data_IF_653842485031
#
_entry.id   IF_653842485031
#
_cell.length_a   1.000
_cell.length_b   1.000
_cell.length_c   1.000
_cell.angle_alpha   90.00
_cell.angle_beta   90.00
_cell.angle_gamma   90.00
#
_symmetry.space_group_name_H-M   'P 1'
#
loop_
_entity.id
_entity.type
_entity.pdbx_description
1 polymer ?
#
# COMPACT_ATOMS: atom_id res chain seq x y z
N UNK A 1 -23.02 -35.45 30.02
CA UNK A 1 -23.28 -34.34 29.33
C UNK A 1 -22.84 -34.04 28.10
N UNK A 2 -24.18 -33.95 27.34
CA UNK A 2 -23.88 -34.01 25.54
C UNK A 2 -23.34 -32.79 25.68
N UNK A 3 -21.89 -32.62 24.98
CA UNK A 3 -21.70 -31.61 24.43
C UNK A 3 -22.53 -30.67 23.06
N UNK A 4 -22.49 -29.74 23.46
CA UNK A 4 -23.60 -28.97 22.22
C UNK A 4 -22.75 -28.99 21.35
N UNK A 5 -22.99 -29.12 19.63
CA UNK A 5 -22.34 -28.76 19.02
C UNK A 5 -22.38 -27.44 18.43
N UNK A 6 -21.00 -26.93 18.61
CA UNK A 6 -21.17 -25.54 17.99
C UNK A 6 -20.87 -25.66 16.54
N UNK A 7 -22.23 -25.64 16.08
CA UNK A 7 -22.39 -25.70 14.58
C UNK A 7 -22.31 -24.01 13.85
N UNK A 8 -21.09 -24.13 13.77
CA UNK A 8 -20.19 -22.68 12.58
C UNK A 8 -20.58 -22.84 11.80
N UNK A 9 -22.17 -22.72 11.15
CA UNK A 9 -22.32 -22.96 9.51
C UNK A 9 -21.25 -21.28 8.98
N UNK A 10 -20.26 -21.94 8.85
CA UNK A 10 -19.27 -20.70 7.51
C UNK A 10 -20.58 -21.47 6.17
N UNK A 11 -21.07 -19.79 5.77
CA UNK A 11 -21.85 -19.97 5.05
C UNK A 11 -20.46 -19.21 4.17
N UNK A 12 -19.42 -20.07 3.04
CA UNK A 12 -18.72 -19.86 2.36
C UNK A 12 -19.73 -18.96 0.96
N UNK A 13 -18.76 -17.82 0.75
CA UNK A 13 -19.10 -16.87 0.01
C UNK A 13 -18.50 -17.86 -1.22
N UNK A 14 -19.34 -17.25 -2.46
CA UNK A 14 -18.79 -17.69 -3.57
C UNK A 14 -17.84 -17.15 -3.92
N UNK A 15 -16.76 -18.30 -4.63
CA UNK A 15 -15.05 -17.92 -4.82
C UNK A 15 -15.21 -16.69 -5.74
N UNK A 16 -15.88 -16.53 -6.50
CA UNK A 16 -16.30 -15.15 -7.61
C UNK A 16 -16.24 -13.77 -6.91
N UNK A 17 -16.91 -13.57 -5.50
CA UNK A 17 -17.01 -12.74 -4.82
C UNK A 17 -15.80 -12.42 -3.91
N UNK A 18 -15.15 -13.43 -3.64
CA UNK A 18 -13.84 -13.27 -2.90
C UNK A 18 -12.67 -13.06 -3.79
N UNK A 19 -12.81 -13.27 -5.06
CA UNK A 19 -11.74 -12.75 -6.19
C UNK A 19 -11.78 -11.43 -6.84
N UNK A 20 -13.08 -11.00 -6.88
CA UNK A 20 -13.78 -9.59 -6.81
C UNK A 20 -13.21 -8.50 -5.75
N UNK A 21 -13.58 -9.27 -4.88
CA UNK A 21 -12.77 -7.94 -3.54
C UNK A 21 -11.05 -8.31 -3.68
N UNK A 22 -10.70 -9.08 -4.08
CA UNK A 22 -8.91 -8.75 -3.81
C UNK A 22 -8.53 -7.84 -5.00
N UNK A 23 -9.66 -8.28 -6.34
CA UNK A 23 -9.15 -7.21 -7.68
C UNK A 23 -9.71 -5.68 -7.20
N UNK A 24 -10.25 -5.53 -6.83
CA UNK A 24 -10.59 -4.33 -6.17
C UNK A 24 -10.24 -3.66 -5.32
N UNK A 25 -9.63 -4.91 -4.22
CA UNK A 25 -8.58 -4.15 -3.18
C UNK A 25 -7.46 -3.36 -3.69
N UNK A 26 -7.00 -4.71 -4.85
CA UNK A 26 -5.72 -4.20 -5.50
C UNK A 26 -5.57 -2.78 -6.23
N UNK A 27 -7.12 -2.61 -6.80
CA UNK A 27 -7.09 -1.35 -7.58
C UNK A 27 -7.47 -0.42 -6.99
N UNK A 28 -7.58 -0.23 -5.69
CA UNK A 28 -7.86 0.39 -4.43
C UNK A 28 -6.89 1.11 -3.96
N UNK A 29 -5.72 0.53 -3.90
CA UNK A 29 -4.08 0.35 -3.10
C UNK A 29 -3.42 0.80 -3.76
N UNK A 30 -2.89 1.97 -3.81
CA UNK A 30 -1.38 2.67 -4.53
C UNK A 30 -0.48 1.62 -4.73
N UNK A 31 -0.17 0.65 -3.21
CA UNK A 31 1.19 0.20 -2.98
C UNK A 31 1.13 -0.77 -3.87
N UNK A 32 -0.13 -1.35 -3.83
CA UNK A 32 -0.58 -2.58 -5.07
C UNK A 32 -0.20 -2.65 -6.08
N UNK A 33 -0.54 -1.60 -6.53
CA UNK A 33 -0.62 -0.84 -8.40
C UNK A 33 0.63 -0.54 -8.58
N UNK A 34 1.63 -0.14 -7.56
CA UNK A 34 2.72 0.30 -7.95
C UNK A 34 4.29 -0.48 -7.56
N UNK A 35 3.88 -1.52 -6.71
CA UNK A 35 5.16 -2.31 -6.40
C UNK A 35 4.69 -3.88 -7.08
N UNK A 36 5.90 -4.51 -7.28
CA UNK A 36 5.30 -6.28 -7.84
C UNK A 36 5.18 -6.77 -6.54
N UNK A 37 4.03 -7.77 -7.10
CA UNK A 37 2.99 -8.83 -6.68
C UNK A 37 4.05 -10.25 -6.62
N UNK A 38 4.40 -11.21 -5.53
CA UNK A 38 4.51 -12.08 -4.81
C UNK A 38 3.37 -13.02 -4.65
N UNK A 39 3.31 -14.24 -4.83
CA UNK A 39 2.76 -15.81 -4.05
C UNK A 39 3.61 -15.55 -2.49
N UNK A 40 2.77 -15.20 -1.22
CA UNK A 40 3.75 -15.69 -0.10
C UNK A 40 3.01 -16.70 1.07
N UNK A 41 3.94 -18.36 0.94
CA UNK A 41 4.01 -19.08 1.57
C UNK A 41 3.60 -18.57 2.89
N UNK A 42 2.42 -19.37 3.86
CA UNK A 42 2.17 -18.82 5.15
C UNK A 42 3.40 -18.72 6.40
N UNK A 43 4.69 -19.12 5.96
CA UNK A 43 5.56 -19.56 6.67
C UNK A 43 6.42 -17.81 6.60
N UNK A 44 6.51 -17.01 5.41
CA UNK A 44 7.45 -16.12 4.86
C UNK A 44 7.93 -16.38 4.01
N UNK A 45 8.33 -15.68 3.42
CA UNK A 45 9.64 -16.06 2.02
C UNK A 45 10.66 -15.35 2.66
N UNK A 46 12.14 -15.54 2.31
CA UNK A 46 13.36 -15.49 1.91
C UNK A 46 13.58 -14.74 0.43
N UNK A 47 13.20 -13.19 0.50
CA UNK A 47 13.47 -12.38 -0.99
C UNK A 47 15.15 -12.24 -0.70
N UNK A 48 15.91 -12.78 -1.61
CA UNK A 48 16.88 -12.03 -2.02
C UNK A 48 16.70 -10.86 -2.58
N UNK A 49 17.47 -10.22 -2.47
CA UNK A 49 17.71 -8.85 -2.50
C UNK A 49 19.72 -8.36 -3.25
N UNK A 50 19.58 -7.97 -4.56
CA UNK A 50 20.83 -7.80 -4.93
C UNK A 50 20.96 -6.20 -4.46
N UNK A 51 22.23 -6.03 -3.46
CA UNK A 51 22.64 -4.51 -3.20
C UNK A 51 23.33 -4.40 -3.65
N UNK A 52 24.77 -4.73 -4.70
CA UNK A 52 25.37 -4.46 -5.59
C UNK A 52 25.26 -5.61 -6.53
N UNK A 53 25.42 -4.50 -7.64
CA UNK A 53 25.67 -5.41 -9.32
C UNK A 53 26.91 -5.56 -9.26
N UNK A 54 26.88 -6.75 -10.73
CA UNK A 54 28.56 -7.46 -11.14
C UNK A 54 29.01 -6.18 -11.59
N UNK A 55 29.38 -5.99 -11.49
CA UNK A 55 30.81 -4.95 -12.38
C UNK A 55 31.54 -5.59 -13.67
N UNK A 56 31.57 -5.08 -14.55
CA UNK A 56 32.03 -5.59 -15.94
C UNK A 56 33.38 -4.64 -16.28
N UNK A 57 34.66 -5.40 -16.72
CA UNK A 57 35.77 -4.69 -17.12
C UNK A 57 36.01 -4.69 -18.42
N UNK A 58 36.63 -3.73 -19.63
CA UNK A 58 37.01 -4.52 -20.28
C UNK A 58 38.47 -5.03 -19.88
N UNK A 59 38.73 -6.42 -21.25
CA UNK A 59 40.24 -6.81 -21.44
C UNK A 59 40.59 -7.05 -22.21
N UNK A 60 42.36 -6.56 -22.10
CA UNK A 60 42.39 -6.83 -23.65
C UNK A 60 42.92 -8.37 -23.94
N UNK A 61 43.30 -8.58 -24.97
CA UNK A 61 43.67 -9.89 -25.53
C UNK A 61 44.49 -10.45 -24.73
N UNK A 62 44.15 -11.71 -24.24
CA UNK A 62 45.00 -12.34 -23.38
C UNK A 62 45.10 -11.96 -22.01
N UNK A 63 44.66 -10.91 -21.40
CA UNK A 63 44.49 -10.38 -20.16
C UNK A 63 43.31 -11.55 -18.95
N UNK A 64 43.61 -11.22 -17.77
CA UNK A 64 42.66 -12.08 -16.58
C UNK A 64 41.63 -11.30 -16.24
N UNK A 65 40.89 -12.13 -16.58
CA UNK A 65 39.30 -11.22 -17.00
C UNK A 65 38.97 -11.26 -15.16
N UNK A 66 38.54 -9.88 -14.69
CA UNK A 66 38.07 -9.52 -13.28
C UNK A 66 37.09 -10.37 -13.14
N UNK A 67 36.98 -10.91 -11.66
CA UNK A 67 36.23 -11.36 -11.17
C UNK A 67 35.43 -10.61 -10.53
N UNK A 68 33.48 -10.05 -10.56
CA UNK A 68 33.07 -9.69 -9.75
C UNK A 68 32.40 -10.54 -8.92
N UNK A 69 32.17 -10.00 -7.51
CA UNK A 69 31.40 -10.86 -6.51
C UNK A 69 30.23 -9.90 -5.93
N UNK A 70 29.10 -10.20 -6.96
CA UNK A 70 27.62 -9.09 -6.36
C UNK A 70 27.37 -9.66 -5.30
N UNK A 71 26.97 -8.23 -4.23
CA UNK A 71 26.36 -8.90 -2.57
C UNK A 71 25.00 -8.93 -2.53
N UNK A 72 25.02 -10.43 -2.02
CA UNK A 72 23.22 -10.70 -2.10
C UNK A 72 23.23 -10.76 -0.47
N UNK A 73 22.00 -10.04 -0.22
CA UNK A 73 21.53 -9.18 1.16
C UNK A 73 20.29 -10.58 1.08
N UNK A 74 19.55 -10.95 1.91
CA UNK A 74 18.35 -12.02 2.40
C UNK A 74 17.34 -11.04 3.12
N UNK A 75 16.13 -10.44 2.64
CA UNK A 75 15.17 -9.91 3.48
C UNK A 75 14.19 -10.83 3.56
N UNK A 76 13.75 -11.27 4.89
CA UNK A 76 12.79 -11.91 5.46
C UNK A 76 11.38 -10.67 5.31
N UNK A 77 10.09 -11.39 4.27
CA UNK A 77 9.46 -11.14 3.93
C UNK A 77 8.23 -12.12 4.96
N UNK A 78 7.81 -11.56 5.98
CA UNK A 78 6.51 -12.10 7.02
C UNK A 78 5.13 -12.15 6.76
N UNK A 79 3.83 -12.44 6.26
CA UNK A 79 2.63 -12.19 6.81
C UNK A 79 2.09 -11.96 7.28
N UNK A 80 1.53 -11.01 7.79
CA UNK A 80 0.57 -10.38 8.49
C UNK A 80 -1.00 -10.08 8.06
N UNK A 81 -1.94 -10.90 9.22
CA UNK A 81 -3.60 -10.55 9.07
C UNK A 81 -3.67 -9.28 8.88
N UNK A 82 -4.46 -8.58 8.31
CA UNK A 82 -5.39 -7.57 7.84
C UNK A 82 -6.50 -8.01 7.84
N UNK A 83 -7.67 -7.23 9.01
CA UNK A 83 -8.89 -7.97 9.14
C UNK A 83 -9.41 -6.63 9.40
N UNK A 84 -10.81 -6.38 9.01
CA UNK A 84 -12.17 -5.59 9.33
C UNK A 84 -13.30 -6.38 9.36
N UNK A 85 -13.90 -5.87 10.42
CA UNK A 85 -15.42 -6.66 10.87
C UNK A 85 -16.40 -5.52 10.57
N UNK A 86 -17.69 -6.15 9.76
CA UNK A 86 -18.73 -4.93 9.91
C UNK A 86 -20.15 -5.61 10.18
N UNK A 87 -20.56 -4.93 11.53
CA UNK A 87 -21.86 -5.51 11.58
C UNK A 87 -22.49 -4.68 10.98
N UNK A 88 -23.97 -5.53 11.13
CA UNK A 88 -25.39 -5.45 9.97
C UNK A 88 -26.44 -5.62 10.96
N UNK A 89 -27.35 -4.67 10.51
CA UNK A 89 -28.67 -5.28 11.08
C UNK A 89 -29.19 -6.37 10.72
N UNK A 90 -30.30 -7.24 10.85
CA UNK A 90 -31.08 -8.46 10.01
C UNK A 90 -32.11 -7.71 8.65
N UNK A 91 -32.41 -6.80 8.94
CA UNK A 91 -33.56 -6.33 7.91
C UNK A 91 -32.49 -6.05 6.91
N UNK A 92 -31.58 -6.00 6.42
CA UNK A 92 -30.90 -6.20 5.48
C UNK A 92 -30.71 -7.49 4.82
N UNK A 93 -30.80 -8.82 5.90
CA UNK A 93 -30.86 -9.49 5.37
C UNK A 93 -31.89 -9.73 3.89
N UNK A 94 -32.93 -9.18 4.37
CA UNK A 94 -34.07 -9.83 3.23
C UNK A 94 -34.02 -8.61 2.02
N UNK A 95 -33.04 -8.27 2.02
CA UNK A 95 -32.06 -7.82 0.65
C UNK A 95 -30.76 -8.21 0.08
N UNK A 96 -30.66 -9.85 0.07
CA UNK A 96 -29.36 -9.85 0.14
C UNK A 96 -28.70 -8.97 -0.83
N UNK A 97 -29.06 -9.11 -1.97
CA UNK A 97 -28.56 -8.66 -3.01
C UNK A 97 -27.54 -7.26 -2.93
N UNK A 98 -28.41 -6.18 -2.55
CA UNK A 98 -28.03 -4.59 -1.95
C UNK A 98 -26.85 -4.93 -0.84
N UNK A 99 -26.84 -5.71 -0.12
CA UNK A 99 -25.99 -6.32 0.89
C UNK A 99 -24.52 -6.24 0.51
N UNK A 100 -24.41 -7.55 -0.49
CA UNK A 100 -23.58 -8.07 -1.12
C UNK A 100 -22.65 -6.79 -2.01
N UNK A 101 -23.73 -6.17 -2.64
CA UNK A 101 -23.09 -5.15 -3.29
C UNK A 101 -22.33 -4.05 -2.62
N UNK A 102 -22.80 -3.61 -1.53
CA UNK A 102 -22.33 -2.68 -0.38
C UNK A 102 -20.80 -3.48 0.28
N UNK A 103 -21.08 -4.69 0.26
CA UNK A 103 -19.49 -5.02 1.05
C UNK A 103 -18.86 -5.17 0.05
N UNK A 104 -19.06 -5.46 -0.83
CA UNK A 104 -18.02 -5.64 -2.17
C UNK A 104 -17.80 -4.76 -2.75
N UNK A 105 -18.25 -3.27 -2.14
CA UNK A 105 -17.60 -2.14 -2.77
C UNK A 105 -17.34 -1.31 -1.64
N UNK A 106 -17.22 -1.78 -0.49
CA UNK A 106 -16.77 -1.23 1.25
C UNK A 106 -15.35 -1.81 1.62
N UNK A 107 -15.69 -3.14 1.44
CA UNK A 107 -14.38 -4.26 2.08
C UNK A 107 -13.41 -3.58 0.98
N UNK A 108 -12.75 -3.41 0.08
CA UNK A 108 -11.79 -3.40 -0.11
C UNK A 108 -11.28 -2.19 -0.13
N UNK A 109 -11.65 -0.76 -0.05
CA UNK A 109 -11.65 0.29 0.06
C UNK A 109 -10.49 0.57 1.23
N UNK A 110 -11.49 -0.51 2.58
CA UNK A 110 -10.94 -0.34 3.85
C UNK A 110 -9.93 -0.84 3.79
N UNK A 111 -9.22 -2.33 3.59
CA UNK A 111 -8.33 -3.05 3.13
C UNK A 111 -6.99 -2.34 2.58
N UNK A 112 -7.85 -1.80 1.51
CA UNK A 112 -5.89 -0.37 0.55
C UNK A 112 -6.12 -0.47 1.74
N UNK A 113 -6.82 1.26 1.45
CA UNK A 113 -6.61 2.58 3.24
C UNK A 113 -5.65 1.68 4.18
N UNK A 114 -6.17 0.88 5.13
CA UNK A 114 -5.40 0.54 6.11
C UNK A 114 -4.25 -0.55 5.42
N UNK A 115 -3.83 -0.54 4.36
CA UNK A 115 -2.70 -1.61 3.47
C UNK A 115 -1.69 0.30 3.27
N UNK A 116 -1.87 0.95 2.50
CA UNK A 116 -1.40 1.86 1.95
C UNK A 116 -0.97 2.70 3.38
N UNK A 117 -1.29 3.31 3.84
CA UNK A 117 -1.30 3.44 4.98
C UNK A 117 -0.35 3.43 5.90
N UNK A 118 -0.05 2.05 6.62
CA UNK A 118 0.81 0.74 6.91
C UNK A 118 2.12 1.31 6.12
N UNK A 119 2.45 0.92 4.83
CA UNK A 119 3.28 1.05 4.13
C UNK A 119 4.27 1.92 4.15
N UNK A 120 3.36 3.59 3.74
CA UNK A 120 3.55 4.79 3.05
C UNK A 120 3.99 5.67 4.22
N UNK A 121 3.36 5.97 5.28
CA UNK A 121 3.36 6.46 6.41
C UNK A 121 2.95 5.52 7.84
N UNK A 122 3.15 4.55 8.26
CA UNK A 122 2.46 4.04 9.38
C UNK A 122 4.23 3.46 9.87
N UNK A 123 3.54 2.40 10.91
CA UNK A 123 4.75 1.52 11.66
C UNK A 123 4.24 0.06 11.00
N UNK A 124 5.66 -0.31 10.54
CA UNK A 124 5.63 -2.06 10.61
C UNK A 124 4.34 -2.68 11.96
N UNK A 125 3.85 -3.97 11.71
CA UNK A 125 3.27 -5.13 12.30
C UNK A 125 4.02 -5.57 12.78
N UNK A 126 5.07 -5.64 12.47
CA UNK A 126 6.08 -6.45 13.15
C UNK A 126 7.30 -7.03 12.04
N UNK A 127 8.70 -7.14 13.11
CA UNK A 127 9.44 -8.18 11.99
C UNK A 127 9.20 -8.55 10.30
N UNK A 128 10.28 -8.44 9.26
CA UNK A 128 9.93 -8.87 8.39
C UNK A 128 8.49 -8.22 7.57
N UNK A 129 8.40 -6.78 7.66
CA UNK A 129 7.39 -6.64 6.93
C UNK A 129 7.90 -4.84 6.78
N UNK A 130 8.41 -4.31 5.98
CA UNK A 130 8.91 -2.89 5.92
C UNK A 130 8.02 -1.98 5.35
N UNK A 131 8.46 -0.39 5.80
CA UNK A 131 7.36 0.65 6.13
C UNK A 131 8.30 1.84 4.95
N UNK A 132 7.86 2.22 4.19
CA UNK A 132 8.75 3.58 3.39
C UNK A 132 8.28 5.00 4.52
N UNK A 133 7.78 4.88 5.62
CA UNK A 133 8.19 6.41 6.38
C UNK A 133 9.15 6.77 7.12
N UNK A 134 10.31 6.05 6.90
CA UNK A 134 11.99 5.92 7.28
C UNK A 134 12.42 6.68 5.87
N UNK A 135 12.06 6.54 4.35
CA UNK A 135 13.10 7.33 3.68
C UNK A 135 13.27 8.65 3.68
N UNK A 136 14.58 9.17 3.13
CA UNK A 136 14.29 10.44 3.35
C UNK A 136 13.69 11.50 2.48
N UNK A 137 13.41 12.32 3.61
CA UNK A 137 12.54 13.52 3.36
C UNK A 137 12.88 14.77 2.43
N UNK A 138 11.54 15.44 1.37
CA UNK A 138 12.23 15.94 0.44
C UNK A 138 11.12 17.28 0.77
N UNK A 139 11.16 18.25 0.61
CA UNK A 139 10.19 19.70 1.04
C UNK A 139 9.58 19.69 -0.48
N UNK A 140 8.00 19.98 -0.39
CA UNK A 140 7.21 20.64 -1.78
C UNK A 140 7.05 21.58 -1.38
N UNK A 141 7.46 22.45 -0.22
CA UNK A 141 7.12 23.60 0.16
C UNK A 141 8.19 24.57 0.23
N UNK A 142 9.52 24.20 0.35
CA UNK A 142 10.65 25.11 0.37
C UNK A 142 10.69 25.86 -0.43
N UNK A 143 12.08 26.91 -0.32
CA UNK A 143 12.27 28.17 -1.01
C UNK A 143 12.31 28.47 -2.41
N UNK A 144 12.90 26.87 -3.14
CA UNK A 144 12.79 26.73 -4.38
C UNK A 144 11.47 26.23 -5.28
N UNK A 145 10.70 25.95 -4.28
CA UNK A 145 9.10 25.70 -4.87
C UNK A 145 8.98 24.28 -5.14
N UNK A 146 7.76 23.39 -5.25
CA UNK A 146 7.73 21.84 -5.22
C UNK A 146 8.15 21.60 -6.47
N UNK A 147 8.89 21.78 -7.69
CA UNK A 147 9.72 21.69 -8.30
C UNK A 147 10.81 20.96 -8.13
N UNK A 148 11.44 22.42 -7.43
CA UNK A 148 13.14 21.67 -7.12
C UNK A 148 12.84 20.45 -6.38
N UNK A 149 11.84 20.31 -5.20
CA UNK A 149 12.15 19.33 -4.48
C UNK A 149 11.62 17.84 -4.93
N UNK A 150 11.09 18.11 -5.93
CA UNK A 150 10.56 16.40 -6.79
C UNK A 150 12.01 16.25 -7.61
N UNK A 151 12.71 17.25 -7.85
CA UNK A 151 13.94 16.69 -8.72
C UNK A 151 14.99 16.83 -7.67
N UNK A 152 14.85 16.96 -6.21
CA UNK A 152 15.81 16.47 -5.27
C UNK A 152 15.84 15.54 -4.90
N UNK A 153 14.15 15.07 -5.01
CA UNK A 153 13.90 13.44 -5.25
C UNK A 153 14.43 12.41 -5.72
N UNK A 154 14.35 12.91 -6.62
CA UNK A 154 14.56 11.96 -7.98
C UNK A 154 16.29 11.29 -7.75
N UNK A 155 16.82 12.94 -7.68
CA UNK A 155 18.96 13.10 -7.41
C UNK A 155 19.10 12.32 -5.81
N UNK A 156 18.32 12.24 -4.94
CA UNK A 156 18.25 11.42 -4.26
C UNK A 156 17.96 9.27 -4.36
N UNK A 157 17.23 9.16 -5.07
CA UNK A 157 17.04 8.53 -5.52
C UNK A 157 18.14 7.30 -6.38
N UNK A 158 18.22 8.36 -7.26
CA UNK A 158 19.72 8.13 -8.48
C UNK A 158 20.80 7.85 -7.46
N UNK A 159 21.14 8.21 -6.15
CA UNK A 159 22.42 8.05 -5.67
C UNK A 159 22.83 7.25 -4.70
N UNK A 160 21.24 6.39 -4.83
CA UNK A 160 21.66 5.07 -4.70
C UNK A 160 20.83 4.14 -5.62
N UNK A 161 21.15 4.22 -6.31
CA UNK A 161 21.60 3.72 -7.79
C UNK A 161 19.65 3.18 -8.65
N UNK A 162 18.77 3.61 -7.48
CA UNK A 162 17.08 3.73 -8.00
C UNK A 162 16.72 4.63 -9.29
N UNK A 163 15.90 3.98 -10.16
CA UNK A 163 14.95 4.80 -11.13
C UNK A 163 13.60 5.03 -10.50
N UNK A 164 13.66 6.61 -10.47
CA UNK A 164 12.34 6.91 -10.40
C UNK A 164 10.80 6.82 -11.29
N UNK A 165 10.41 5.71 -10.98
CA UNK A 165 9.33 5.07 -11.89
C UNK A 165 7.78 5.31 -11.45
N UNK A 166 7.62 5.82 -10.43
CA UNK A 166 5.99 6.15 -9.94
C UNK A 166 6.50 6.88 -8.26
N UNK A 167 5.03 7.20 -8.44
CA UNK A 167 4.41 8.33 -6.91
C UNK A 167 3.26 7.89 -6.20
N UNK A 168 3.26 7.49 -5.05
CA UNK A 168 2.21 7.66 -3.94
C UNK A 168 1.67 9.19 -3.63
N UNK A 169 0.86 9.72 -4.12
CA UNK A 169 0.36 10.75 -3.39
C UNK A 169 -0.80 11.16 -2.49
N UNK A 170 -1.01 11.43 -1.63
CA UNK A 170 -2.21 11.87 -0.78
C UNK A 170 -3.01 13.06 -1.54
N UNK A 171 -4.14 13.04 -1.33
CA UNK A 171 -4.89 14.56 -1.69
C UNK A 171 -4.23 15.31 -1.54
N UNK A 172 -4.18 15.68 -0.37
CA UNK A 172 -3.62 16.50 0.14
C UNK A 172 -1.79 17.28 -0.59
N UNK A 173 -1.46 16.37 -0.86
CA UNK A 173 -0.33 16.21 -2.09
C UNK A 173 -0.37 17.04 -3.20
N UNK A 174 -1.18 15.98 -3.65
CA UNK A 174 -1.79 16.68 -4.88
C UNK A 174 -2.59 17.90 -5.28
N UNK A 175 -3.08 18.74 -4.40
CA UNK A 175 -3.16 20.10 -3.81
C UNK A 175 -2.26 20.63 -3.56
N UNK A 176 -0.92 20.73 -2.96
CA UNK A 176 0.23 21.30 -2.92
C UNK A 176 0.95 21.57 -4.78
N UNK A 177 0.76 20.22 -5.14
CA UNK A 177 1.38 20.54 -6.26
C UNK A 177 0.85 20.45 -7.52
N UNK A 178 -0.72 20.80 -7.81
CA UNK A 178 -1.77 22.25 -8.58
C UNK A 178 -1.66 23.42 -8.23
N UNK A 179 -1.30 23.80 -6.78
CA UNK A 179 -0.75 24.94 -6.43
C UNK A 179 0.34 25.70 -6.79
N UNK A 180 1.65 24.70 -7.39
CA UNK A 180 2.68 25.33 -7.79
C UNK A 180 2.49 26.21 -8.94
N UNK A 181 3.52 27.36 -9.05
CA UNK A 181 3.75 28.16 -10.08
C UNK A 181 4.93 28.47 -10.16
N UNK A 182 5.02 28.35 -11.41
CA UNK A 182 6.13 29.37 -12.08
C UNK A 182 6.56 31.06 -11.56
N UNK A 183 7.48 32.02 -11.88
CA UNK A 183 7.71 33.03 -10.97
C UNK A 183 6.94 34.15 -12.02
N UNK A 184 6.12 33.31 -13.21
CA UNK A 184 5.39 34.27 -13.32
C UNK A 184 4.02 33.98 -13.36
N UNK A 185 3.45 33.25 -12.33
CA UNK A 185 1.91 32.78 -11.78
C UNK A 185 1.66 31.78 -12.72
N UNK A 186 1.98 31.39 -13.51
CA UNK A 186 1.18 30.02 -14.23
C UNK A 186 1.62 28.91 -13.49
N UNK A 187 0.57 27.52 -13.79
CA UNK A 187 0.69 26.55 -12.93
C UNK A 187 1.92 25.29 -13.57
N UNK A 188 2.39 25.09 -12.64
CA UNK A 188 3.87 24.04 -13.16
C UNK A 188 3.05 22.62 -13.48
N UNK A 189 1.98 22.28 -13.21
CA UNK A 189 1.51 20.43 -13.40
C UNK A 189 0.06 20.58 -13.85
N UNK A 190 -0.20 22.05 -14.45
CA UNK A 190 -1.53 21.87 -15.02
C UNK A 190 -1.62 22.15 -16.74
N UNK A 191 -1.43 22.09 -17.67
CA UNK A 191 -2.05 22.51 -19.29
C UNK A 191 -3.25 22.90 -19.36
N UNK A 192 -4.08 22.18 -18.68
CA UNK A 192 -5.24 22.98 -18.83
C UNK A 192 -6.27 22.55 -17.36
N UNK A 193 -6.94 23.83 -16.84
CA UNK A 193 -7.90 23.31 -16.16
C UNK A 193 -9.20 22.58 -15.80
N UNK A 194 -9.68 22.20 -16.86
CA UNK A 194 -10.78 21.28 -17.14
C UNK A 194 -10.13 19.60 -17.55
N UNK A 195 -9.04 19.61 -17.47
CA UNK A 195 -8.50 18.17 -17.23
C UNK A 195 -8.43 17.77 -15.70
N UNK A 196 -7.83 18.63 -14.66
CA UNK A 196 -7.42 18.28 -13.64
C UNK A 196 -7.25 17.23 -12.89
N UNK A 197 -6.43 16.49 -13.15
CA UNK A 197 -5.72 15.29 -12.94
C UNK A 197 -4.11 15.47 -13.36
N UNK A 198 -3.53 14.85 -12.40
CA UNK A 198 -1.71 14.89 -12.38
C UNK A 198 -1.26 13.22 -12.77
N UNK A 199 -1.42 12.92 -14.00
CA UNK A 199 -1.50 11.68 -14.14
C UNK A 199 -0.21 11.36 -14.09
N UNK A 200 1.00 11.67 -14.84
CA UNK A 200 2.23 11.96 -14.62
C UNK A 200 3.11 12.89 -14.43
N UNK A 201 4.33 12.80 -13.78
CA UNK A 201 5.56 13.59 -12.82
C UNK A 201 6.58 13.15 -13.10
N UNK A 202 7.48 14.06 -13.32
CA UNK A 202 8.66 13.58 -14.31
C UNK A 202 8.77 12.40 -15.01
N UNK A 203 7.54 12.29 -15.70
CA UNK A 203 7.60 11.05 -16.71
C UNK A 203 7.17 10.10 -15.76
N UNK A 204 6.84 10.10 -14.56
CA UNK A 204 6.40 8.43 -13.89
C UNK A 204 4.61 8.53 -13.41
N UNK A 205 4.23 7.48 -13.87
CA UNK A 205 2.74 7.47 -13.14
C UNK A 205 2.62 8.21 -11.34
N UNK A 206 0.94 8.61 -11.17
CA UNK A 206 1.13 8.88 -9.95
C UNK A 206 -0.40 8.38 -9.68
N UNK A 207 -0.29 7.72 -8.44
CA UNK A 207 -1.52 6.64 -8.03
C UNK A 207 -1.98 7.69 -6.51
N UNK A 208 -3.24 8.21 -6.29
CA UNK A 208 -3.83 8.73 -5.54
C UNK A 208 -4.49 8.01 -4.26
N UNK A 209 -3.63 8.41 -3.17
CA UNK A 209 -4.27 7.30 -1.79
C UNK A 209 -4.28 8.29 -0.59
N UNK A 210 -5.62 8.20 0.18
CA UNK A 210 -5.47 8.47 1.29
C UNK A 210 -4.32 8.23 2.45
N UNK A 211 -3.86 7.08 2.32
CA UNK A 211 -2.79 6.39 3.32
C UNK A 211 -1.46 7.09 2.90
N UNK A 212 -1.32 7.86 1.78
CA UNK A 212 0.04 8.62 1.67
C UNK A 212 0.15 10.24 2.22
N UNK A 213 -0.75 10.03 3.16
CA UNK A 213 -0.79 11.07 4.25
C UNK A 213 -0.82 11.05 5.61
N UNK A 214 0.23 11.85 6.24
CA UNK A 214 0.53 11.95 7.77
C UNK A 214 0.99 13.15 8.38
N UNK A 215 -0.17 13.83 9.23
CA UNK A 215 0.14 15.40 9.51
C UNK A 215 1.23 15.49 10.35
N UNK A 216 1.26 14.25 11.17
CA UNK A 216 2.27 14.42 12.14
C UNK A 216 3.92 14.30 11.87
N UNK A 217 4.08 13.52 10.57
CA UNK A 217 5.61 13.57 9.81
C UNK A 217 5.35 14.73 8.66
N UNK A 218 4.33 15.36 8.67
CA UNK A 218 4.19 15.72 7.29
C UNK A 218 4.43 15.45 5.81
N UNK A 219 4.39 14.41 6.10
CA UNK A 219 4.52 13.32 4.53
C UNK A 219 3.01 14.00 3.76
N UNK A 220 2.89 13.69 2.92
CA UNK A 220 2.10 14.08 1.54
C UNK A 220 1.93 12.88 0.20
N UNK A 221 2.98 12.29 0.12
CA UNK A 221 3.02 11.61 -0.59
C UNK A 221 5.04 10.79 -0.45
N UNK A 222 5.03 9.17 -1.11
CA UNK A 222 6.02 8.88 -1.60
C UNK A 222 6.42 8.72 -2.91
N UNK A 223 7.89 8.79 -2.97
CA UNK A 223 8.39 8.92 -4.57
C UNK A 223 9.63 7.61 -4.89
N UNK A 224 9.55 6.96 -5.31
CA UNK A 224 10.32 6.13 -5.57
C UNK A 224 10.55 5.03 -6.78
N UNK A 225 11.68 4.23 -6.44
CA UNK A 225 11.96 3.01 -7.34
C UNK A 225 10.97 1.57 -7.18
N UNK A 226 9.46 1.66 -7.57
CA UNK A 226 8.85 0.93 -7.27
C UNK A 226 8.96 -0.61 -7.63
N UNK A 227 10.02 -1.11 -8.56
CA UNK A 227 10.65 -2.48 -8.83
C UNK A 227 11.37 -3.31 -7.71
N UNK A 228 12.01 -2.07 -6.67
CA UNK A 228 12.59 -2.66 -5.74
C UNK A 228 11.69 -2.60 -4.77
N UNK A 229 10.20 -2.55 -4.79
CA UNK A 229 9.36 -2.84 -3.59
C UNK A 229 8.31 -4.20 -4.19
N UNK A 230 7.96 -4.98 -3.43
CA UNK A 230 7.15 -6.11 -3.75
C UNK A 230 6.29 -6.16 -2.63
N UNK A 231 5.17 -6.48 -2.46
CA UNK A 231 4.16 -7.00 -1.62
C UNK A 231 3.49 -8.84 -1.85
N UNK A 232 3.77 -9.44 -1.02
CA UNK A 232 3.24 -10.93 -1.11
C UNK A 232 1.71 -11.15 0.19
N UNK A 233 1.06 -12.24 -0.88
CA UNK A 233 -0.41 -12.37 -0.72
C UNK A 233 -0.47 -14.12 -0.49
N UNK A 234 -0.66 -14.23 0.94
CA UNK A 234 -0.54 -15.69 1.08
C UNK A 234 -1.89 -16.64 0.31
N UNK A 235 -2.97 -16.22 0.94
CA UNK A 235 -4.72 -16.47 0.27
C UNK A 235 -5.65 -15.53 0.17
N UNK A 236 -6.04 -15.74 -0.52
CA UNK A 236 -7.00 -15.03 -0.71
C UNK A 236 -7.73 -14.18 0.37
N UNK A 237 -8.89 -13.25 -0.06
CA UNK A 237 -9.66 -12.53 0.79
C UNK A 237 -10.49 -13.57 1.68
N UNK A 238 -10.19 -14.40 2.93
CA UNK A 238 -11.50 -15.22 3.62
C UNK A 238 -12.41 -14.11 4.33
N UNK A 239 -13.24 -14.70 3.94
CA UNK A 239 -14.86 -13.86 4.60
C UNK A 239 -15.31 -14.79 5.47
N UNK A 240 -15.97 -14.20 6.91
CA UNK A 240 -16.41 -15.22 8.13
C UNK A 240 -17.57 -14.39 8.17
N UNK A 241 -18.35 -15.26 8.91
CA UNK A 241 -20.25 -14.67 8.97
C UNK A 241 -20.73 -15.02 10.63
N UNK A 242 -20.59 -14.15 11.37
CA UNK A 242 -21.33 -14.41 12.48
C UNK A 242 -22.52 -13.66 12.73
N UNK A 243 -23.46 -14.77 13.73
CA UNK A 243 -24.63 -13.97 14.16
C UNK A 243 -24.98 -14.61 15.80
N UNK A 244 -24.42 -14.75 16.45
CA UNK A 244 -24.07 -15.05 17.87
C UNK A 244 -22.92 -14.30 18.09
N UNK A 245 -22.11 -13.71 17.69
CA UNK A 245 -20.62 -12.68 18.25
C UNK A 245 -20.69 -11.93 19.18
N UNK A 246 -19.71 -11.63 19.91
CA UNK A 246 -20.24 -10.15 21.06
C UNK A 246 -18.92 -9.17 20.26
N UNK A 247 -19.49 -8.55 19.88
CA UNK A 247 -18.30 -7.26 19.40
C UNK A 247 -17.69 -6.19 20.37
N UNK A 248 -16.78 -6.02 20.98
CA UNK A 248 -16.63 -5.26 21.56
C UNK A 248 -15.52 -4.05 20.78
N UNK A 249 -15.73 -2.96 20.77
CA UNK A 249 -14.95 -1.86 20.58
C UNK A 249 -14.31 -1.09 21.76
N UNK A 250 -13.43 0.07 21.52
CA UNK A 250 -12.84 0.73 23.02
C UNK A 250 -14.17 1.29 23.38
N UNK A 251 -15.21 1.93 23.35
CA UNK A 251 -16.03 2.54 23.94
C UNK A 251 -17.58 1.81 24.22
N UNK A 252 -17.78 0.36 23.44
CA UNK A 252 -18.82 -0.32 23.48
C UNK A 252 -18.89 -1.59 23.22
N UNK A 253 -19.43 -2.27 23.54
CA UNK A 253 -19.80 -3.82 23.33
C UNK A 253 -21.39 -4.16 22.70
N UNK A 254 -21.32 -4.72 20.96
CA UNK A 254 -22.54 -5.09 20.70
C UNK A 254 -22.03 -6.67 20.77
N UNK A 255 -23.93 -7.01 21.37
CA UNK A 255 -24.23 -8.40 21.15
C UNK A 255 -25.18 -8.83 19.89
N UNK A 256 -24.85 -9.07 18.62
CA UNK A 256 -25.05 -9.45 17.96
C UNK A 256 -26.66 -9.90 17.92
N UNK A 257 -26.96 -11.24 18.66
CA UNK A 257 -27.87 -11.76 18.75
C UNK A 257 -28.85 -11.49 19.42
N UNK A 258 -28.54 -10.68 20.67
CA UNK A 258 -29.48 -9.34 21.27
C UNK A 258 -30.08 -8.33 20.92
N UNK A 259 -28.89 -8.02 19.92
CA UNK A 259 -30.05 -6.81 18.99
C UNK A 259 -30.15 -6.83 17.99
N UNK A 260 -30.65 -8.36 17.32
CA UNK A 260 -30.80 -8.68 15.70
C UNK A 260 -29.75 -8.22 14.88
N UNK A 261 -28.80 -8.56 15.00
CA UNK A 261 -27.57 -8.16 14.21
C UNK A 261 -26.83 -9.40 13.50
N UNK A 262 -26.15 -8.91 12.38
CA UNK A 262 -25.15 -10.10 11.59
C UNK A 262 -23.68 -9.09 11.77
N UNK A 263 -22.52 -10.05 11.92
CA UNK A 263 -21.18 -9.74 11.35
C UNK A 263 -20.82 -10.15 10.21
N UNK A 264 -20.21 -9.34 9.20
CA UNK A 264 -19.15 -10.07 8.47
C UNK A 264 -17.72 -9.76 8.26
N UNK A 265 -16.73 -10.39 8.64
CA UNK A 265 -14.98 -10.14 8.85
C UNK A 265 -14.82 -11.02 7.35
N UNK A 266 -14.14 -9.94 7.03
CA UNK A 266 -12.83 -9.99 5.71
C UNK A 266 -11.91 -9.81 6.25
N UNK A 267 -10.57 -10.91 6.43
CA UNK A 267 -9.07 -11.41 6.35
C UNK A 267 -8.55 -11.39 5.34
N UNK A 268 -7.27 -10.59 4.97
CA UNK A 268 -6.40 -11.01 3.97
C UNK A 268 -5.08 -10.94 4.81
N UNK A 269 -4.05 -12.09 4.58
CA UNK A 269 -2.80 -12.14 4.75
C UNK A 269 -2.06 -11.57 4.04
N UNK A 270 -0.82 -10.16 4.34
CA UNK A 270 -0.54 -9.36 3.74
C UNK A 270 1.10 -9.09 3.86
N UNK A 271 2.21 -9.25 3.04
CA UNK A 271 3.73 -8.92 3.85
C UNK A 271 4.39 -7.92 2.40
N UNK A 272 5.39 -7.23 3.10
CA UNK A 272 5.84 -6.08 2.53
C UNK A 272 7.29 -6.08 2.26
N UNK A 273 8.15 -5.83 1.47
CA UNK A 273 9.09 -5.89 1.46
C UNK A 273 9.62 -4.72 0.30
N UNK A 274 10.61 -3.64 1.33
CA UNK A 274 11.28 -2.71 0.03
C UNK A 274 12.84 -2.53 0.16
N UNK A 275 13.11 -1.78 -1.01
CA UNK A 275 15.00 -1.16 -0.48
C UNK A 275 14.35 0.08 0.12
N UNK A 276 14.27 0.75 0.99
CA UNK A 276 13.83 2.38 1.70
C UNK A 276 14.77 3.06 1.29
N UNK A 277 16.08 2.89 0.77
CA UNK A 277 17.15 3.84 0.35
C UNK A 277 16.74 4.56 -1.22
N UNK A 278 15.86 3.54 -1.86
CA UNK A 278 15.41 3.98 -3.08
C UNK A 278 13.98 4.55 -3.01
N UNK A 279 13.88 5.16 -2.47
CA UNK A 279 12.22 5.67 -1.87
C UNK A 279 12.81 7.36 -1.24
N UNK A 280 12.15 8.17 -1.62
CA UNK A 280 12.06 9.92 -0.93
C UNK A 280 10.66 9.76 -0.13
N UNK A 281 10.32 10.53 0.56
CA UNK A 281 9.61 10.83 1.45
C UNK A 281 9.15 12.32 1.05
N UNK A 282 7.98 13.02 0.41
CA UNK A 282 7.60 14.03 -0.21
C UNK A 282 6.74 14.88 1.00
N UNK A 283 7.25 15.96 1.84
CA UNK A 283 6.54 16.80 2.78
C UNK A 283 6.21 17.89 2.40
N UNK A 284 5.60 18.75 3.84
CA UNK A 284 4.64 19.90 3.14
C UNK A 284 5.04 20.31 4.89
N UNK A 285 5.12 22.16 4.71
CA UNK A 285 5.16 22.24 5.86
C UNK A 285 5.57 21.95 7.37
N UNK A 286 6.81 21.38 7.19
CA UNK A 286 7.95 21.03 7.97
C UNK A 286 8.38 22.74 9.14
#
# INVERSE_FOLDING_TARGET
MSGVPTNRTNIPLPTDISAEIIAKTQRASAVMQLARQITLPGRGLTVPVVTSDPQADWVAETGVKPVSNPELTSKVMQPYKLAVIVPFSNEFRRDAAALYDELVRRLPLALAEKFDKTVLTGTAPGTGFDVLSGADDYALDGTDGAYAGLVAADAGIAANNGILNGFALSPQGKGTLLAATDTSKRPLFINNVSEGAIPQILGAPVEITKGAYDATSHIVGIAGDWTQAMYGTVEGVQISYSEDATLTTASSSINLFQQNMFAVRAEIEVGFVADDDCFAALTVGA
#
